data_IF_040998735069
#
_entry.id   IF_040998735069
#
_cell.length_a   1.000
_cell.length_b   1.000
_cell.length_c   1.000
_cell.angle_alpha   90.00
_cell.angle_beta   90.00
_cell.angle_gamma   90.00
#
_symmetry.space_group_name_H-M   'P 1'
#
loop_
_entity.id
_entity.type
_entity.pdbx_description
1 polymer ?
#
# COMPACT_ATOMS: atom_id res chain seq x y z
N UNK A 1 -1.67 -11.08 -24.16
CA UNK A 1 -2.15 -12.66 -23.93
C UNK A 1 -3.26 -13.35 -23.11
N UNK A 2 -3.95 -12.08 -22.17
CA UNK A 2 -5.24 -12.61 -21.85
C UNK A 2 -4.78 -13.17 -20.24
N UNK A 3 -3.94 -13.73 -20.25
CA UNK A 3 -3.34 -15.02 -19.33
C UNK A 3 -3.74 -13.48 -17.90
N UNK A 4 -3.54 -12.36 -17.81
CA UNK A 4 -3.00 -11.81 -16.33
C UNK A 4 -4.20 -10.57 -16.10
N UNK A 5 -4.46 -10.22 -15.03
CA UNK A 5 -5.34 -8.86 -14.91
C UNK A 5 -4.65 -8.33 -13.78
N UNK A 6 -5.11 -6.68 -13.61
CA UNK A 6 -4.53 -6.31 -12.42
C UNK A 6 -5.02 -7.35 -10.88
N UNK A 7 -6.22 -7.96 -10.75
CA UNK A 7 -6.51 -8.59 -9.95
C UNK A 7 -6.03 -10.07 -9.85
N UNK A 8 -4.47 -9.78 -10.73
CA UNK A 8 -3.68 -10.99 -10.32
C UNK A 8 -2.45 -10.99 -8.92
N UNK A 9 -2.28 -9.96 -9.04
CA UNK A 9 -1.64 -9.02 -7.87
C UNK A 9 -2.59 -8.31 -6.32
N UNK A 10 -3.02 -7.18 -7.10
CA UNK A 10 -4.28 -7.41 -6.56
C UNK A 10 -5.57 -7.70 -6.04
N UNK A 11 -5.86 -8.69 -5.16
CA UNK A 11 -7.04 -9.61 -5.09
C UNK A 11 -7.54 -8.92 -3.58
N UNK A 12 -9.06 -8.67 -3.76
CA UNK A 12 -9.94 -8.37 -3.09
C UNK A 12 -9.58 -9.01 -1.69
N UNK A 13 -9.62 -9.90 -1.76
CA UNK A 13 -9.88 -11.22 -0.53
C UNK A 13 -8.18 -10.75 0.34
N UNK A 14 -7.35 -10.37 -0.33
CA UNK A 14 -6.00 -10.25 0.37
C UNK A 14 -5.85 -8.43 0.85
N UNK A 15 -7.16 -7.96 0.69
CA UNK A 15 -6.76 -7.22 0.94
C UNK A 15 -6.22 -5.52 0.05
N UNK A 16 -6.66 -6.14 -1.42
CA UNK A 16 -5.93 -6.09 -2.52
C UNK A 16 -4.17 -5.76 -2.72
N UNK A 17 -3.90 -6.82 -1.92
CA UNK A 17 -2.51 -7.23 -2.11
C UNK A 17 -2.31 -9.04 -2.50
N UNK A 18 -1.08 -9.40 -3.35
CA UNK A 18 -1.20 -11.06 -3.34
C UNK A 18 -1.06 -11.89 -2.35
N UNK A 19 -0.72 -11.76 -0.90
CA UNK A 19 -0.18 -12.46 -0.11
C UNK A 19 1.33 -12.74 -0.07
N UNK A 20 2.01 -12.42 -1.03
CA UNK A 20 3.63 -12.88 -1.17
C UNK A 20 4.38 -11.62 -0.86
N UNK A 21 5.50 -12.29 -0.56
CA UNK A 21 6.67 -11.19 0.05
C UNK A 21 7.31 -10.27 -1.41
N UNK A 22 6.98 -10.86 -2.52
CA UNK A 22 7.08 -10.15 -3.63
C UNK A 22 6.52 -10.73 -4.72
N UNK A 23 5.41 -9.99 -5.62
CA UNK A 23 4.68 -10.73 -6.69
C UNK A 23 5.62 -11.30 -7.62
N UNK A 24 4.73 -11.98 -8.58
CA UNK A 24 5.58 -13.12 -9.66
C UNK A 24 5.20 -12.01 -10.65
N UNK A 25 6.04 -11.99 -11.54
CA UNK A 25 6.27 -11.29 -12.72
C UNK A 25 5.90 -12.39 -14.04
N UNK A 26 5.80 -12.10 -15.08
CA UNK A 26 5.04 -12.58 -16.19
C UNK A 26 6.14 -14.65 -16.29
N UNK A 27 7.32 -13.91 -16.29
CA UNK A 27 8.09 -14.89 -16.62
C UNK A 27 8.29 -16.31 -15.24
N UNK A 28 7.34 -15.70 -13.73
CA UNK A 28 7.43 -16.50 -12.74
C UNK A 28 8.51 -15.95 -11.36
N UNK A 29 9.25 -14.50 -12.25
CA UNK A 29 10.59 -14.34 -10.69
C UNK A 29 9.84 -13.43 -10.36
N UNK A 30 10.34 -13.19 -9.11
CA UNK A 30 9.67 -12.33 -8.14
C UNK A 30 9.94 -10.82 -8.16
N UNK A 31 8.84 -10.02 -8.45
CA UNK A 31 9.47 -8.56 -8.84
C UNK A 31 10.36 -7.72 -7.77
N UNK A 32 10.41 -6.97 -7.22
CA UNK A 32 11.40 -6.00 -6.69
C UNK A 32 11.02 -5.75 -5.27
N UNK A 33 9.75 -5.87 -5.40
CA UNK A 33 8.75 -5.34 -3.69
C UNK A 33 7.65 -5.84 -3.98
N UNK A 34 6.95 -5.60 -2.28
CA UNK A 34 6.16 -6.41 -2.06
C UNK A 34 4.69 -5.53 -2.92
N UNK A 35 3.27 -6.47 -3.20
CA UNK A 35 2.10 -5.90 -3.44
C UNK A 35 1.23 -4.69 -2.96
N UNK A 36 1.72 -3.70 -3.29
CA UNK A 36 0.77 -2.52 -2.01
C UNK A 36 -1.02 -2.39 -2.25
N UNK A 37 -1.19 -2.53 -1.46
CA UNK A 37 -3.09 -2.47 -1.29
C UNK A 37 -3.03 -1.21 -2.30
N UNK A 38 -4.67 -1.30 -2.64
CA UNK A 38 -5.26 -0.33 -3.14
C UNK A 38 -6.52 0.72 -2.31
N UNK A 39 -6.51 0.49 -1.20
CA UNK A 39 -7.72 1.44 -0.42
C UNK A 39 -7.07 3.18 -0.28
N UNK A 40 -8.26 3.49 -0.42
CA UNK A 40 -8.32 5.07 -0.27
C UNK A 40 -7.12 6.07 -0.90
N UNK A 41 -6.77 5.87 -2.13
CA UNK A 41 -5.87 6.13 -3.21
C UNK A 41 -6.53 7.06 -3.69
N UNK A 42 -7.35 7.57 -3.90
CA UNK A 42 -8.11 8.76 -4.37
C UNK A 42 -7.47 10.03 -3.43
N UNK A 43 -6.90 10.04 -2.94
CA UNK A 43 -6.77 11.05 -1.82
C UNK A 43 -5.22 10.74 -1.08
N UNK A 44 -4.42 10.06 -2.30
CA UNK A 44 -3.11 9.43 -2.04
C UNK A 44 -2.01 10.93 -2.62
N UNK A 45 -1.09 11.42 -2.18
CA UNK A 45 -0.21 12.24 -2.95
C UNK A 45 0.67 12.32 -4.06
N UNK A 46 1.44 10.40 -3.65
CA UNK A 46 2.10 9.77 -5.04
C UNK A 46 2.03 8.33 -4.49
N UNK A 47 2.52 7.63 -5.57
CA UNK A 47 1.97 6.22 -5.57
C UNK A 47 3.45 5.39 -5.80
N UNK A 48 3.39 3.88 -5.69
CA UNK A 48 4.46 3.13 -5.22
C UNK A 48 5.21 3.72 -4.13
N UNK A 49 5.90 2.44 -3.57
CA UNK A 49 6.79 2.68 -2.44
C UNK A 49 7.56 4.00 -2.26
N UNK A 50 8.56 4.00 -3.34
CA UNK A 50 9.13 5.44 -3.14
C UNK A 50 8.50 6.47 -4.07
N UNK A 51 7.37 6.53 -4.07
CA UNK A 51 6.75 7.88 -4.76
C UNK A 51 6.52 8.21 -6.26
N UNK A 52 7.52 7.87 -6.63
CA UNK A 52 8.22 7.63 -8.26
C UNK A 52 7.38 8.19 -9.28
N UNK A 53 5.39 8.06 -9.00
CA UNK A 53 4.92 8.20 -9.95
C UNK A 53 3.30 9.41 -9.19
N UNK A 54 3.33 10.80 -10.16
CA UNK A 54 2.28 11.60 -8.87
C UNK A 54 0.88 11.59 -9.23
N UNK A 55 0.87 10.63 -10.04
CA UNK A 55 -0.84 10.42 -10.38
C UNK A 55 -1.15 8.90 -10.34
N UNK A 56 -2.69 8.39 -10.43
CA UNK A 56 -3.47 7.17 -10.69
C UNK A 56 -2.69 6.92 -11.95
N UNK A 57 -3.19 7.67 -12.63
CA UNK A 57 -3.08 7.79 -14.15
C UNK A 57 -1.58 7.45 -15.04
N UNK A 58 -0.65 7.67 -14.35
CA UNK A 58 0.38 7.34 -14.38
C UNK A 58 0.96 6.45 -13.93
N UNK A 59 0.58 5.97 -12.32
CA UNK A 59 1.04 5.06 -11.84
C UNK A 59 0.65 3.74 -12.62
N UNK A 60 -1.31 3.59 -13.40
CA UNK A 60 -1.43 2.46 -13.86
C UNK A 60 -0.91 2.64 -15.35
N UNK A 61 -0.17 3.26 -16.23
CA UNK A 61 0.41 3.03 -16.81
C UNK A 61 1.89 2.18 -17.04
N UNK A 62 2.05 2.68 -16.03
CA UNK A 62 3.41 1.03 -15.49
C UNK A 62 3.38 0.04 -15.78
N UNK A 63 2.19 -0.61 -14.79
CA UNK A 63 2.31 -2.18 -15.02
C UNK A 63 1.60 -2.45 -15.87
N UNK A 64 0.87 -1.80 -16.67
CA UNK A 64 0.27 -1.81 -17.85
C UNK A 64 1.17 -2.43 -18.88
N UNK A 65 1.93 -1.96 -19.00
CA UNK A 65 2.81 -1.92 -20.49
C UNK A 65 3.97 -2.96 -20.09
N UNK A 66 4.40 -2.52 -18.70
CA UNK A 66 5.78 -3.13 -18.36
C UNK A 66 6.36 -4.86 -18.50
N UNK A 67 6.67 -5.22 -19.48
CA UNK A 67 7.11 -6.51 -19.85
C UNK A 67 7.06 -7.61 -18.49
N UNK A 68 7.49 -7.30 -17.48
CA UNK A 68 7.62 -8.37 -15.98
C UNK A 68 6.42 -8.49 -15.75
N UNK A 69 5.22 -7.28 -15.84
CA UNK A 69 3.98 -7.24 -14.81
C UNK A 69 3.15 -7.50 -16.38
N UNK A 70 2.47 -6.79 -16.98
CA UNK A 70 0.96 -7.14 -17.62
C UNK A 70 1.66 -7.51 -18.86
N UNK A 71 2.25 -6.46 -19.56
CA UNK A 71 2.80 -5.90 -21.01
C UNK A 71 2.08 -6.28 -22.03
N UNK A 72 1.38 -5.49 -21.93
CA UNK A 72 0.46 -5.26 -22.85
C UNK A 72 1.56 -4.41 -24.04
N UNK A 73 1.26 -5.13 -25.04
CA UNK A 73 1.78 -4.12 -26.57
C UNK A 73 0.86 -3.32 -26.75
N UNK A 74 1.42 -1.53 -26.96
CA UNK A 74 0.59 -0.77 -27.24
C UNK A 74 -0.24 -0.68 -28.60
N UNK A 75 0.41 -0.88 -29.67
CA UNK A 75 -0.03 -1.60 -30.72
C UNK A 75 -1.63 -2.36 -30.98
N UNK A 76 -1.37 -3.00 -29.92
CA UNK A 76 -2.27 -4.76 -29.89
C UNK A 76 -3.18 -4.52 -29.06
N UNK A 77 -3.14 -3.64 -27.98
CA UNK A 77 -3.97 -3.53 -26.72
C UNK A 77 -5.57 -2.72 -27.25
N UNK A 78 -4.94 -1.48 -27.56
CA UNK A 78 -6.19 -1.12 -28.23
C UNK A 78 -7.11 -1.59 -29.44
N UNK A 79 -6.56 -2.66 -30.48
CA UNK A 79 -7.38 -2.97 -31.52
C UNK A 79 -8.05 -4.52 -31.12
N UNK A 80 -7.14 -4.65 -29.72
CA UNK A 80 -7.89 -5.99 -29.05
C UNK A 80 -9.09 -5.41 -28.41
N UNK A 81 -9.01 -4.55 -27.76
CA UNK A 81 -10.31 -4.00 -26.74
C UNK A 81 -11.22 -3.60 -27.79
N UNK A 82 -11.03 -2.76 -29.14
CA UNK A 82 -11.94 -2.39 -29.95
C UNK A 82 -12.54 -3.35 -31.00
N UNK A 83 -12.04 -5.31 -30.70
CA UNK A 83 -12.91 -5.75 -31.14
C UNK A 83 -13.72 -6.47 -30.76
N UNK A 84 -14.09 -6.09 -29.13
CA UNK A 84 -15.34 -6.50 -28.34
C UNK A 84 -16.61 -5.29 -28.63
N UNK A 85 -17.75 -5.74 -29.27
CA UNK A 85 -18.70 -4.73 -29.25
C UNK A 85 -19.54 -4.16 -27.89
N UNK A 86 -19.33 -4.57 -26.98
CA UNK A 86 -19.64 -4.48 -25.34
C UNK A 86 -19.08 -3.60 -24.58
N UNK A 87 -17.24 -3.52 -25.07
CA UNK A 87 -16.55 -2.46 -24.54
C UNK A 87 -16.93 -1.54 -24.70
N UNK A 88 -16.36 -1.40 -26.66
CA UNK A 88 -16.61 -0.25 -27.42
C UNK A 88 -17.70 0.36 -26.75
N UNK A 89 -19.12 -0.06 -26.74
CA UNK A 89 -20.27 0.82 -26.05
C UNK A 89 -20.46 1.17 -24.75
N UNK A 90 -19.49 0.83 -23.99
CA UNK A 90 -19.25 0.45 -22.39
C UNK A 90 -18.50 2.23 -21.78
N UNK A 91 -17.31 2.01 -23.59
CA UNK A 91 -16.57 3.17 -23.43
C UNK A 91 -16.96 4.75 -23.94
N UNK A 92 -18.15 4.41 -25.07
CA UNK A 92 -18.76 5.47 -25.92
C UNK A 92 -19.87 5.87 -24.70
N UNK A 93 -20.52 5.10 -23.82
CA UNK A 93 -20.74 5.74 -23.00
C UNK A 93 -20.56 6.76 -22.09
N UNK A 94 -19.25 6.28 -21.33
CA UNK A 94 -18.43 6.56 -20.52
C UNK A 94 -17.48 8.21 -21.09
N UNK A 95 -17.15 8.22 -21.86
CA UNK A 95 -16.50 9.15 -22.45
C UNK A 95 -16.63 9.77 -23.91
N UNK A 96 -17.59 10.07 -23.83
CA UNK A 96 -18.75 10.35 -25.40
C UNK A 96 -17.76 10.92 -26.36
N UNK A 97 -16.97 11.96 -25.67
CA UNK A 97 -16.05 12.37 -26.57
C UNK A 97 -15.05 12.02 -27.19
N UNK A 98 -14.50 11.23 -26.26
CA UNK A 98 -13.31 10.35 -27.01
C UNK A 98 -13.70 8.83 -27.38
N UNK A 99 -14.61 8.14 -26.91
CA UNK A 99 -14.60 6.88 -26.88
C UNK A 99 -13.44 6.00 -26.10
N UNK A 100 -13.32 4.71 -26.93
CA UNK A 100 -12.14 3.66 -26.32
C UNK A 100 -10.63 4.27 -27.00
N UNK A 101 -10.13 4.99 -26.00
CA UNK A 101 -8.53 5.50 -26.62
C UNK A 101 -7.78 4.73 -25.41
N UNK A 102 -6.45 4.78 -25.38
CA UNK A 102 -6.02 4.51 -24.58
C UNK A 102 -5.66 5.32 -23.37
N UNK A 103 -5.85 6.67 -23.70
CA UNK A 103 -6.02 7.82 -22.69
C UNK A 103 -7.58 7.21 -21.38
N UNK A 104 -8.43 7.10 -22.03
CA UNK A 104 -9.75 6.76 -21.27
C UNK A 104 -9.87 5.30 -20.99
N UNK A 105 -8.94 4.47 -21.70
CA UNK A 105 -8.35 3.17 -20.46
C UNK A 105 -7.64 3.31 -19.39
N UNK A 106 -6.86 4.25 -19.69
CA UNK A 106 -5.92 4.75 -18.08
C UNK A 106 -7.11 5.43 -16.93
N UNK A 107 -7.83 6.56 -17.71
CA UNK A 107 -8.11 6.93 -16.51
C UNK A 107 -9.45 6.30 -16.09
N UNK A 108 -9.95 5.02 -16.56
CA UNK A 108 -11.11 4.40 -16.08
C UNK A 108 -10.16 3.55 -15.42
N UNK A 109 -8.97 3.15 -15.61
CA UNK A 109 -8.23 2.38 -14.34
C UNK A 109 -8.50 3.07 -12.97
N UNK A 110 -7.85 4.69 -13.30
CA UNK A 110 -7.66 5.26 -12.56
C UNK A 110 -8.80 5.71 -11.30
N UNK A 111 -9.95 5.77 -12.10
CA UNK A 111 -11.27 5.98 -11.53
C UNK A 111 -12.00 4.81 -10.71
N UNK A 112 -11.84 3.83 -11.23
CA UNK A 112 -11.87 2.46 -10.77
C UNK A 112 -11.00 2.55 -9.16
N UNK A 113 -9.91 2.59 -9.26
CA UNK A 113 -9.01 2.59 -8.25
C UNK A 113 -9.04 3.42 -6.89
N UNK A 114 -9.96 4.77 -7.43
CA UNK A 114 -10.17 6.01 -6.67
C UNK A 114 -11.46 5.24 -5.87
N UNK A 115 -12.21 4.31 -6.58
CA UNK A 115 -13.67 3.63 -5.98
C UNK A 115 -13.10 2.83 -5.07
N UNK A 116 -11.71 2.19 -4.53
CA UNK A 116 -11.72 1.51 -3.51
C UNK A 116 -11.43 2.24 -2.29
N UNK A 117 -12.26 2.12 -1.69
CA UNK A 117 -12.37 2.71 -0.15
C UNK A 117 -12.42 1.72 0.78
N UNK A 118 -12.05 1.75 2.08
CA UNK A 118 -11.50 0.73 2.93
C UNK A 118 -13.53 0.44 4.00
N UNK A 119 -13.72 -0.35 4.23
CA UNK A 119 -14.99 -0.53 4.99
C UNK A 119 -14.55 0.22 6.44
N UNK A 120 -15.95 0.43 6.84
CA UNK A 120 -15.70 0.86 8.18
C UNK A 120 -15.32 -0.33 9.24
N UNK A 121 -15.29 -0.05 10.24
CA UNK A 121 -13.96 -0.83 10.69
C UNK A 121 -14.19 -0.73 12.38
N UNK A 122 -14.24 -1.80 13.33
CA UNK A 122 -14.66 -1.56 14.90
C UNK A 122 -14.03 -0.07 15.27
N UNK A 123 -13.22 0.33 14.48
CA UNK A 123 -11.60 1.37 14.81
C UNK A 123 -12.79 2.50 14.74
N UNK A 124 -13.54 2.27 13.59
CA UNK A 124 -14.23 3.21 13.19
C UNK A 124 -15.25 3.84 14.33
N UNK A 125 -16.35 2.73 14.33
CA UNK A 125 -17.63 2.46 15.46
C UNK A 125 -17.03 3.15 16.75
N UNK A 126 -15.65 2.87 17.03
CA UNK A 126 -15.41 3.46 18.52
C UNK A 126 -15.13 4.87 18.59
N UNK A 127 -14.58 5.50 17.29
CA UNK A 127 -14.47 6.75 17.35
C UNK A 127 -15.64 7.42 17.60
N UNK A 128 -16.29 7.24 16.25
CA UNK A 128 -17.62 7.02 16.52
C UNK A 128 -18.56 7.65 18.00
N UNK A 129 -17.92 6.71 18.84
CA UNK A 129 -18.76 7.19 20.31
C UNK A 129 -19.32 5.40 20.83
N UNK A 130 -18.87 4.39 19.99
CA UNK A 130 -19.28 3.27 20.34
C UNK A 130 -18.35 2.14 21.22
N UNK A 131 -18.37 2.72 23.00
CA UNK A 131 -17.75 2.23 23.60
C UNK A 131 -17.12 1.02 23.96
N UNK A 132 -18.27 -0.01 23.26
CA UNK A 132 -17.97 -1.12 23.63
C UNK A 132 -17.32 -2.02 21.83
N UNK A 133 -17.25 -1.14 20.85
CA UNK A 133 -16.54 -1.87 19.31
C UNK A 133 -15.39 -2.08 19.85
N UNK A 134 -14.67 -1.99 20.72
CA UNK A 134 -13.44 -2.40 21.27
C UNK A 134 -13.05 -2.68 22.65
N UNK A 135 -12.54 -3.87 23.04
CA UNK A 135 -12.60 -4.32 24.04
C UNK A 135 -10.73 -3.50 24.57
N UNK A 136 -10.66 -3.87 26.23
CA UNK A 136 -9.70 -3.63 26.87
C UNK A 136 -8.51 -3.77 26.23
N UNK A 137 -8.06 -4.80 25.69
CA UNK A 137 -7.17 -4.88 25.27
C UNK A 137 -6.69 -4.43 23.81
N UNK A 138 -7.41 -3.87 23.17
CA UNK A 138 -7.48 -3.35 21.57
C UNK A 138 -6.71 -1.99 22.09
N UNK A 139 -7.95 -1.20 22.96
CA UNK A 139 -8.03 0.02 23.48
C UNK A 139 -6.50 0.33 24.24
N UNK A 140 -5.95 -0.71 25.17
CA UNK A 140 -4.91 -0.12 25.42
C UNK A 140 -3.88 -0.67 24.67
N UNK A 141 -3.73 -0.90 23.06
CA UNK A 141 -3.07 -1.12 22.05
C UNK A 141 -3.22 -0.17 21.22
N UNK A 142 -4.50 0.88 21.03
CA UNK A 142 -4.22 2.13 20.95
C UNK A 142 -3.64 3.28 21.33
N UNK A 143 -3.65 2.90 22.66
CA UNK A 143 -2.77 4.29 23.84
C UNK A 143 -1.43 4.19 23.65
N UNK A 144 -1.20 2.62 23.40
CA UNK A 144 0.00 2.32 22.96
C UNK A 144 1.06 3.12 21.89
N UNK A 145 -0.44 2.62 20.72
CA UNK A 145 -0.03 2.93 18.97
C UNK A 145 0.21 4.88 18.89
N UNK A 146 -0.71 5.94 20.06
CA UNK A 146 -1.03 7.19 20.09
C UNK A 146 0.22 7.50 21.10
N UNK A 147 0.48 6.65 21.88
CA UNK A 147 1.18 7.12 23.22
C UNK A 147 3.05 6.84 23.09
N UNK A 148 3.32 5.42 23.63
CA UNK A 148 4.50 5.37 24.22
C UNK A 148 5.31 4.71 22.68
N UNK A 149 4.47 4.34 21.79
CA UNK A 149 5.05 3.56 20.52
C UNK A 149 5.31 4.42 19.25
N UNK A 150 4.71 5.83 19.56
CA UNK A 150 4.89 7.03 18.69
C UNK A 150 4.36 6.78 17.39
N UNK A 151 3.44 5.85 17.03
CA UNK A 151 3.20 5.49 15.58
C UNK A 151 2.41 6.00 15.09
N UNK A 152 1.57 7.26 15.59
CA UNK A 152 0.52 8.10 15.09
C UNK A 152 1.54 9.03 14.49
N UNK A 153 2.68 8.95 14.82
CA UNK A 153 3.85 10.79 14.16
C UNK A 153 3.85 10.29 12.54
N UNK A 154 3.54 8.78 12.27
CA UNK A 154 3.87 8.66 10.97
C UNK A 154 1.95 8.03 9.87
N UNK A 155 1.74 7.24 11.04
CA UNK A 155 0.23 6.61 10.67
C UNK A 155 -0.68 7.08 11.38
N UNK A 156 -0.48 8.79 10.97
CA UNK A 156 -2.00 9.50 11.28
C UNK A 156 -3.15 10.06 10.57
N UNK A 157 -4.29 10.61 11.03
CA UNK A 157 -5.56 10.64 10.60
C UNK A 157 -6.05 9.42 10.24
N UNK A 158 -7.56 9.56 9.38
CA UNK A 158 -8.11 8.49 8.92
C UNK A 158 -7.69 7.18 8.14
N UNK A 159 -6.74 7.75 7.68
CA UNK A 159 -5.74 6.42 6.04
C UNK A 159 -5.25 6.30 7.35
N UNK A 160 -4.82 6.17 8.47
CA UNK A 160 -3.61 6.33 9.02
C UNK A 160 -2.05 6.09 8.41
N UNK A 161 -1.63 7.28 7.63
CA UNK A 161 -0.68 7.76 6.70
C UNK A 161 -0.25 9.44 7.12
N UNK A 162 0.58 9.70 7.34
CA UNK A 162 1.05 11.20 6.61
C UNK A 162 1.36 11.03 5.30
N UNK A 163 1.47 10.00 4.19
CA UNK A 163 1.89 10.05 2.52
C UNK A 163 3.47 10.03 2.93
N UNK A 164 4.30 10.64 3.56
CA UNK A 164 5.36 10.65 3.85
C UNK A 164 6.73 10.18 3.58
N UNK A 165 7.44 10.09 3.57
CA UNK A 165 8.90 9.20 3.07
C UNK A 165 9.91 8.94 4.63
N UNK A 166 9.91 7.42 4.97
CA UNK A 166 10.99 7.76 6.12
C UNK A 166 11.39 6.28 5.92
N UNK A 167 12.93 6.76 6.73
CA UNK A 167 13.86 5.40 7.13
C UNK A 167 13.21 4.77 8.90
N UNK A 168 13.49 3.49 8.15
CA UNK A 168 12.72 3.42 9.37
C UNK A 168 13.76 1.97 9.84
N UNK A 169 15.07 2.00 9.55
CA UNK A 169 16.13 1.12 9.57
C UNK A 169 15.36 -0.36 9.50
N UNK A 170 14.80 -0.38 8.55
CA UNK A 170 14.53 -2.04 8.05
C UNK A 170 15.93 -2.11 7.10
N UNK A 171 16.46 -3.78 7.07
CA UNK A 171 17.59 -4.26 6.36
C UNK A 171 17.26 -4.30 5.09
N UNK A 172 18.18 -3.56 4.01
CA UNK A 172 17.30 -3.87 2.91
C UNK A 172 18.65 -2.73 2.21
N UNK A 173 18.74 -3.57 0.76
CA UNK A 173 19.96 -3.05 -0.15
C UNK A 173 18.91 -2.14 -1.23
N UNK A 174 17.93 -1.96 -1.20
CA UNK A 174 16.57 -1.04 -1.85
C UNK A 174 17.03 0.30 -1.65
N UNK A 175 16.95 1.09 -2.11
CA UNK A 175 17.48 2.58 -2.11
C UNK A 175 16.23 3.31 -1.65
N UNK A 176 14.76 2.98 -2.14
CA UNK A 176 13.75 3.71 -1.80
C UNK A 176 13.20 5.05 -2.91
N UNK A 177 13.54 5.93 -1.93
CA UNK A 177 13.06 7.17 -2.40
C UNK A 177 14.29 8.33 -2.98
N UNK A 178 15.51 7.25 -2.31
CA UNK A 178 16.86 8.26 -3.01
C UNK A 178 17.20 7.71 -3.99
N UNK A 179 16.67 6.81 -4.92
CA UNK A 179 16.24 6.28 -6.65
C UNK A 179 15.62 7.07 -7.49
N UNK A 180 15.03 8.25 -6.75
CA UNK A 180 13.70 8.73 -7.65
C UNK A 180 13.93 10.27 -7.34
N UNK A 181 13.23 11.00 -8.54
CA UNK A 181 13.82 12.84 -8.38
C UNK A 181 13.19 12.77 -7.16
N UNK A 182 14.15 13.92 -6.91
CA UNK A 182 13.60 14.79 -5.01
C UNK A 182 13.63 13.81 -3.92
N UNK A 183 14.15 12.52 -4.05
CA UNK A 183 14.49 11.58 -2.63
C UNK A 183 15.97 12.20 -2.64
N UNK A 184 16.65 11.97 -1.45
CA UNK A 184 18.14 12.48 -1.14
C UNK A 184 18.97 11.22 -1.04
N UNK A 185 19.64 11.31 -1.55
CA UNK A 185 20.89 9.99 -1.67
C UNK A 185 21.31 9.80 -0.45
N UNK A 186 21.69 8.44 -0.35
CA UNK A 186 21.83 7.68 0.77
C UNK A 186 20.81 7.64 1.44
N UNK A 187 19.58 8.06 1.92
CA UNK A 187 19.01 8.01 2.68
C UNK A 187 17.80 6.65 2.12
N UNK A 188 17.79 5.62 2.05
CA UNK A 188 16.63 4.51 1.70
C UNK A 188 15.35 4.87 2.35
N UNK A 189 14.53 5.61 1.95
CA UNK A 189 13.44 5.76 2.82
C UNK A 189 12.18 5.21 2.01
N UNK A 190 11.14 5.10 2.53
CA UNK A 190 9.54 4.50 1.83
C UNK A 190 8.55 5.34 2.11
N UNK A 191 7.44 5.40 1.09
CA UNK A 191 6.16 5.38 1.98
C UNK A 191 5.73 5.31 2.97
N UNK A 192 5.21 5.97 4.11
CA UNK A 192 4.25 5.34 5.12
C UNK A 192 3.10 4.84 4.32
N UNK A 193 2.77 3.34 4.56
CA UNK A 193 1.62 3.03 3.94
C UNK A 193 0.45 3.24 5.17
N UNK A 194 -0.65 3.36 4.39
CA UNK A 194 -2.07 3.21 4.93
C UNK A 194 -2.27 1.83 5.78
N UNK A 195 -2.82 2.01 6.84
CA UNK A 195 -2.92 0.80 8.02
C UNK A 195 -4.27 0.08 8.14
N UNK A 196 -5.43 1.03 7.00
CA UNK A 196 -6.35 0.53 7.31
C UNK A 196 -6.74 -0.74 6.54
N UNK A 197 -7.35 -2.28 7.21
CA UNK A 197 -7.22 -3.18 6.77
C UNK A 197 -6.44 -3.78 6.64
N UNK A 198 -4.85 -3.57 7.87
CA UNK A 198 -3.28 -3.69 7.60
C UNK A 198 -3.48 -5.49 7.99
N UNK A 199 -4.40 -5.77 8.69
CA UNK A 199 -4.36 -7.51 9.19
C UNK A 199 -4.51 -8.36 7.67
N UNK A 200 -4.77 -7.95 6.90
CA UNK A 200 -5.54 -9.01 5.36
C UNK A 200 -4.28 -8.51 4.22
N UNK A 201 -3.13 -7.72 4.86
CA UNK A 201 -2.11 -7.17 3.82
C UNK A 201 -1.04 -7.79 4.03
N UNK A 202 -1.04 -8.95 4.98
CA UNK A 202 0.54 -9.80 5.37
C UNK A 202 0.84 -10.19 4.01
N UNK A 203 2.56 -10.40 3.79
CA UNK A 203 3.58 -10.04 4.45
C UNK A 203 4.02 -8.82 4.66
N UNK A 204 4.67 -7.92 5.24
CA UNK A 204 4.53 -6.43 5.52
C UNK A 204 6.17 -5.87 4.91
N UNK A 205 6.00 -4.63 4.80
CA UNK A 205 7.12 -3.82 4.37
C UNK A 205 7.78 -3.87 2.90
N UNK A 206 8.31 -2.74 2.65
CA UNK A 206 8.40 -2.74 1.06
C UNK A 206 8.97 -3.95 0.00
N UNK A 207 9.55 -4.72 1.24
CA UNK A 207 10.18 -6.20 0.63
C UNK A 207 9.30 -7.47 1.05
N UNK A 208 8.40 -7.51 1.40
CA UNK A 208 7.84 -8.32 2.22
C UNK A 208 8.67 -9.04 3.11
N UNK A 209 9.58 -8.27 3.68
CA UNK A 209 10.38 -9.08 5.05
C UNK A 209 9.59 -10.04 6.24
N UNK A 210 8.34 -9.23 6.52
CA UNK A 210 8.07 -9.02 7.82
C UNK A 210 6.62 -10.13 7.76
N UNK A 211 6.63 -11.31 7.91
CA UNK A 211 5.28 -12.31 8.04
C UNK A 211 3.92 -12.11 8.50
N UNK A 212 4.60 -11.38 9.74
CA UNK A 212 3.13 -11.14 10.38
C UNK A 212 3.73 -9.21 11.34
N UNK A 213 2.01 -9.50 11.94
CA UNK A 213 2.19 -8.40 12.38
C UNK A 213 3.15 -7.99 13.83
N UNK A 214 3.32 -9.27 14.43
CA UNK A 214 4.29 -9.82 15.74
C UNK A 214 5.50 -9.49 15.47
N UNK A 215 6.11 -9.34 13.88
CA UNK A 215 7.35 -9.30 13.39
C UNK A 215 7.59 -7.95 13.60
N UNK A 216 6.40 -6.90 12.94
CA UNK A 216 6.49 -5.44 12.38
C UNK A 216 6.68 -4.76 14.00
N UNK A 217 5.80 -5.27 14.91
CA UNK A 217 6.08 -4.89 15.78
C UNK A 217 7.53 -4.94 16.49
N UNK A 218 7.81 -6.32 16.68
CA UNK A 218 9.00 -7.04 16.97
C UNK A 218 10.37 -5.84 16.33
N UNK A 219 9.98 -5.47 15.48
CA UNK A 219 10.83 -4.63 14.47
C UNK A 219 11.17 -3.32 15.12
N UNK A 220 10.39 -2.63 15.21
CA UNK A 220 9.84 -1.56 15.84
C UNK A 220 10.41 -1.37 17.41
N UNK A 221 10.28 -2.47 17.81
CA UNK A 221 10.90 -2.93 19.50
C UNK A 221 12.06 -3.35 19.79
N UNK A 222 13.17 -2.91 19.50
CA UNK A 222 14.47 -3.27 19.35
C UNK A 222 15.05 -4.29 17.57
N UNK A 223 14.60 -4.00 16.90
CA UNK A 223 14.64 -4.75 15.61
C UNK A 223 15.66 -3.35 14.15
N UNK A 224 15.35 -2.43 14.90
CA UNK A 224 16.37 -0.72 14.17
C UNK A 224 17.63 -1.53 13.76
N UNK A 225 17.64 -0.99 11.97
CA UNK A 225 18.96 -0.80 12.08
C UNK A 225 19.88 0.52 12.51
N UNK A 226 20.47 0.60 13.49
CA UNK A 226 21.02 2.05 13.63
C UNK A 226 21.31 2.77 12.59
N UNK A 227 21.23 3.73 11.85
CA UNK A 227 21.72 4.63 11.18
C UNK A 227 21.37 5.95 11.20
N UNK A 228 22.51 7.31 10.79
CA UNK A 228 21.91 8.78 11.21
C UNK A 228 20.67 8.97 10.03
N UNK A 229 20.26 8.46 9.10
CA UNK A 229 18.89 8.79 8.11
C UNK A 229 17.77 7.84 9.04
N UNK A 230 17.70 7.53 9.83
CA UNK A 230 16.22 7.31 10.56
C UNK A 230 15.33 8.34 10.51
N UNK A 231 14.49 8.05 10.62
CA UNK A 231 13.05 9.34 10.72
C UNK A 231 13.35 9.44 11.88
N UNK A 232 13.43 10.69 12.25
CA UNK A 232 13.80 11.81 14.11
C UNK A 232 12.56 11.82 15.02
N UNK A 233 11.22 11.06 13.92
CA UNK A 233 10.20 11.10 14.63
C UNK A 233 9.78 9.69 15.22
N UNK A 234 10.78 8.47 14.69
CA UNK A 234 10.85 6.89 15.05
C UNK A 234 11.30 7.42 16.54
N UNK A 235 10.75 6.36 17.17
CA UNK A 235 10.93 5.93 18.44
C UNK A 235 12.07 4.52 18.81
N UNK A 236 13.70 5.24 18.99
CA UNK A 236 14.45 4.21 18.86
C UNK A 236 14.21 2.96 20.22
N UNK A 237 14.32 3.54 21.55
CA UNK A 237 14.55 2.71 21.94
C UNK A 237 12.94 2.22 22.78
N UNK A 238 12.48 1.43 21.54
CA UNK A 238 11.02 1.49 21.99
C UNK A 238 11.05 0.31 23.42
N UNK A 239 10.93 -0.04 23.89
CA UNK A 239 10.44 -0.93 24.99
C UNK A 239 9.11 -1.85 25.26
N UNK A 240 8.85 -2.58 24.46
CA UNK A 240 7.54 -3.11 25.10
C UNK A 240 7.54 -4.47 25.57
N UNK A 241 6.41 -4.64 26.54
CA UNK A 241 6.95 -5.97 27.08
C UNK A 241 5.74 -7.17 26.56
N UNK A 242 5.98 -8.16 26.51
CA UNK A 242 5.02 -9.38 25.74
C UNK A 242 4.00 -9.04 25.59
N UNK A 243 2.91 -8.41 26.71
CA UNK A 243 1.44 -8.01 26.72
C UNK A 243 1.37 -6.39 26.30
N UNK A 244 2.20 -5.82 25.79
CA UNK A 244 1.83 -4.40 25.24
C UNK A 244 2.18 -4.58 24.03
N UNK A 245 2.84 -5.76 23.42
CA UNK A 245 3.41 -5.78 22.03
C UNK A 245 1.58 -6.51 21.41
N UNK A 246 1.58 -7.48 22.34
CA UNK A 246 -0.25 -7.88 22.18
C UNK A 246 -1.27 -7.64 22.25
N UNK A 247 -1.59 -6.51 22.75
CA UNK A 247 -2.27 -5.09 22.72
C UNK A 247 -1.94 -4.61 21.39
N UNK A 248 -0.94 -4.06 21.10
CA UNK A 248 -0.83 -3.16 20.23
C UNK A 248 -1.29 -4.01 18.82
N UNK A 249 -0.48 -5.47 18.99
CA UNK A 249 -1.10 -6.22 17.26
C UNK A 249 -2.38 -6.24 17.53
N UNK A 250 -3.65 -6.75 18.74
CA UNK A 250 -4.61 -6.66 18.74
C UNK A 250 -5.57 -4.98 18.28
N UNK A 251 -4.57 -4.05 18.59
CA UNK A 251 -5.64 -3.01 17.94
C UNK A 251 -5.25 -3.27 16.48
N UNK A 252 -4.31 -3.23 15.92
CA UNK A 252 -4.09 -3.23 14.61
C UNK A 252 -4.74 -4.00 13.72
N UNK A 253 -5.34 -5.41 14.01
CA UNK A 253 -6.32 -6.34 13.88
C UNK A 253 -7.59 -5.38 13.72
N UNK A 254 -8.30 -4.19 14.21
CA UNK A 254 -9.41 -3.59 14.29
C UNK A 254 -9.35 -2.18 13.30
N UNK A 255 -8.32 -2.04 12.44
CA UNK A 255 -8.19 -1.02 11.46
C UNK A 255 -9.07 -1.55 10.00
#
# INVERSE_FOLDING_TARGET
>A
DGDRSCATCHRPEHGFTDGLPKARGRDGTPLKRNTPHLFNLAVARSFYWDGREPTLEAQARVPLYADNELGAVSTSLLPTLQSDADTQRRFADAFPESGLTEAAIIAALAAYERSIVSPVTRFDDWIAGNAVALNDEERRGFRIFAGKGGCVSCHGGWRMTDDAFHDIGLKSDDPGRAAVAGGTPGIPAFKTPGLRQVAKTAPYMHDGSLATLDDVVAHYAGGLLERPSLAPNLVRDLDLDPSERAALVAFLKTL
#
